data_IF_709140527203
#
_entry.id   IF_709140527203
#
_cell.length_a   1.000
_cell.length_b   1.000
_cell.length_c   1.000
_cell.angle_alpha   90.00
_cell.angle_beta   90.00
_cell.angle_gamma   90.00
#
_symmetry.space_group_name_H-M   'P 1'
#
loop_
_entity.id
_entity.type
_entity.pdbx_description
1 polymer ?
#
# COMPACT_ATOMS: atom_id res chain seq x y z
N UNK A 1 13.30 -31.63 -61.09
CA UNK A 1 14.02 -30.67 -60.17
C UNK A 1 13.20 -30.42 -58.93
N UNK A 2 13.71 -30.77 -57.81
CA UNK A 2 13.04 -30.81 -56.41
C UNK A 2 13.28 -30.61 -55.29
N UNK A 3 14.92 -29.99 -55.52
CA UNK A 3 15.90 -29.96 -54.38
C UNK A 3 16.12 -28.66 -53.74
N UNK A 4 15.12 -27.85 -53.80
CA UNK A 4 15.49 -26.93 -53.22
C UNK A 4 14.14 -25.52 -51.88
N UNK A 5 13.16 -26.74 -51.84
CA UNK A 5 12.45 -26.52 -50.86
C UNK A 5 12.23 -27.17 -49.43
N UNK A 6 13.22 -28.74 -49.81
CA UNK A 6 13.27 -29.47 -48.63
C UNK A 6 14.57 -28.59 -47.82
N UNK A 7 15.37 -28.31 -48.27
CA UNK A 7 16.56 -27.76 -47.83
C UNK A 7 16.61 -26.01 -47.05
N UNK A 8 15.11 -25.37 -47.42
CA UNK A 8 14.99 -24.24 -46.65
C UNK A 8 14.01 -24.23 -45.80
N UNK A 9 12.99 -25.23 -45.83
CA UNK A 9 11.94 -25.85 -44.52
C UNK A 9 12.83 -25.95 -42.84
N UNK A 10 14.05 -26.49 -42.88
CA UNK A 10 14.57 -27.06 -41.60
C UNK A 10 15.07 -25.01 -41.14
N UNK A 11 15.64 -24.61 -41.62
CA UNK A 11 16.15 -23.41 -40.92
C UNK A 11 15.16 -22.23 -40.80
N UNK A 12 14.00 -22.38 -41.95
CA UNK A 12 12.97 -21.61 -41.58
C UNK A 12 11.50 -21.24 -40.00
N UNK A 13 11.89 -23.20 -40.25
CA UNK A 13 10.97 -23.66 -38.97
C UNK A 13 11.81 -23.34 -37.54
N UNK A 14 13.25 -23.54 -37.72
CA UNK A 14 13.92 -22.99 -35.95
C UNK A 14 13.78 -21.67 -36.21
N UNK A 15 14.04 -21.14 -37.34
CA UNK A 15 14.12 -19.15 -36.82
C UNK A 15 12.53 -19.02 -36.20
N UNK A 16 11.73 -19.66 -36.75
CA UNK A 16 10.08 -19.65 -36.34
C UNK A 16 10.00 -19.45 -34.74
N UNK A 17 10.39 -20.86 -34.85
CA UNK A 17 10.61 -21.65 -33.18
C UNK A 17 11.17 -20.77 -32.28
N UNK A 18 12.48 -20.38 -32.39
CA UNK A 18 13.50 -19.55 -32.06
C UNK A 18 12.46 -17.72 -31.46
N UNK A 19 11.92 -17.64 -32.42
CA UNK A 19 11.50 -16.23 -32.22
C UNK A 19 9.95 -16.58 -31.50
N UNK A 20 9.19 -17.67 -31.09
CA UNK A 20 8.37 -18.27 -30.58
C UNK A 20 8.73 -18.01 -29.24
N UNK A 21 9.91 -18.72 -28.90
CA UNK A 21 10.57 -19.27 -27.63
C UNK A 21 10.62 -17.65 -26.79
N UNK A 22 11.42 -16.70 -27.88
CA UNK A 22 12.44 -15.99 -27.00
C UNK A 22 10.42 -15.14 -26.90
N UNK A 23 9.89 -14.70 -27.80
CA UNK A 23 8.42 -14.08 -27.32
C UNK A 23 7.69 -14.66 -26.13
N UNK A 24 7.71 -16.31 -25.79
CA UNK A 24 7.18 -16.72 -24.52
C UNK A 24 8.05 -16.08 -23.41
N UNK A 25 9.43 -16.21 -23.38
CA UNK A 25 10.18 -15.96 -22.40
C UNK A 25 9.96 -14.64 -22.13
N UNK A 26 9.68 -13.59 -23.35
CA UNK A 26 9.60 -11.76 -22.66
C UNK A 26 7.88 -12.08 -22.05
N UNK A 27 7.28 -12.64 -22.42
CA UNK A 27 5.97 -12.79 -21.88
C UNK A 27 5.94 -13.09 -20.99
N UNK A 28 6.16 -14.11 -20.15
CA UNK A 28 6.78 -14.91 -18.65
C UNK A 28 7.14 -13.60 -18.23
N UNK A 29 7.96 -13.15 -18.46
CA UNK A 29 9.05 -12.48 -17.72
C UNK A 29 8.23 -11.05 -17.09
N UNK A 30 7.61 -10.60 -18.74
CA UNK A 30 6.50 -9.18 -17.85
C UNK A 30 5.52 -9.92 -17.17
N UNK A 31 5.02 -10.81 -16.90
CA UNK A 31 4.11 -11.33 -16.42
C UNK A 31 4.02 -11.26 -15.18
N UNK A 32 5.34 -12.34 -14.95
CA UNK A 32 5.99 -12.29 -13.41
C UNK A 32 6.26 -11.18 -12.88
N UNK A 33 6.81 -10.14 -13.59
CA UNK A 33 6.99 -8.63 -12.66
C UNK A 33 5.73 -7.80 -12.44
N UNK A 34 4.91 -8.04 -13.34
CA UNK A 34 3.50 -7.66 -13.28
C UNK A 34 2.56 -7.86 -11.72
N UNK A 35 2.51 -9.63 -11.85
CA UNK A 35 2.40 -10.37 -10.59
C UNK A 35 3.00 -10.01 -9.14
N UNK A 36 4.72 -9.81 -9.15
CA UNK A 36 5.53 -9.37 -8.21
C UNK A 36 5.07 -7.72 -7.40
N UNK A 37 5.14 -6.79 -8.60
CA UNK A 37 4.21 -5.93 -8.35
C UNK A 37 2.79 -5.14 -7.74
N UNK A 38 2.20 -5.65 -8.20
CA UNK A 38 0.72 -5.78 -7.79
C UNK A 38 0.60 -7.10 -6.51
N UNK A 39 1.43 -7.81 -6.18
CA UNK A 39 1.43 -8.46 -4.47
C UNK A 39 2.21 -7.55 -4.13
N UNK A 40 3.47 -7.06 -4.15
CA UNK A 40 4.22 -5.74 -3.36
C UNK A 40 3.66 -4.83 -3.03
N UNK A 41 3.00 -4.04 -4.08
CA UNK A 41 1.33 -2.77 -3.52
C UNK A 41 0.72 -3.32 -2.96
N UNK A 42 0.07 -4.28 -2.59
CA UNK A 42 -1.09 -5.13 -1.68
C UNK A 42 -0.52 -5.18 -0.34
N UNK A 43 0.82 -5.86 -0.48
CA UNK A 43 1.20 -6.34 1.27
C UNK A 43 1.57 -4.87 1.61
N UNK A 44 2.23 -3.59 0.68
CA UNK A 44 2.70 -2.15 1.74
C UNK A 44 1.26 -2.06 2.15
N UNK A 45 -0.26 -1.62 1.14
CA UNK A 45 -1.22 -0.99 1.55
C UNK A 45 -1.72 -1.82 2.99
N UNK A 46 -1.57 -3.34 3.31
CA UNK A 46 -1.81 -4.39 4.09
C UNK A 46 -0.77 -4.08 5.25
N UNK A 47 0.34 -3.88 5.34
CA UNK A 47 1.40 -3.61 6.31
C UNK A 47 1.03 -2.52 7.28
N UNK A 48 0.79 -0.98 6.17
CA UNK A 48 0.80 0.06 6.63
C UNK A 48 -0.73 0.14 7.54
N UNK A 49 -1.82 -0.90 6.63
CA UNK A 49 -2.85 -0.92 8.17
C UNK A 49 -2.83 -1.86 9.63
N UNK A 50 -1.52 -2.86 9.51
CA UNK A 50 -1.67 -3.27 10.70
C UNK A 50 -0.69 -2.68 11.35
N UNK A 51 -0.18 -1.64 11.25
CA UNK A 51 0.65 -0.68 12.01
C UNK A 51 -0.56 0.34 12.68
N UNK A 52 -1.22 0.98 11.90
CA UNK A 52 -2.36 1.88 11.81
C UNK A 52 -3.29 1.12 13.19
N UNK A 53 -3.72 -0.32 13.08
CA UNK A 53 -3.74 -1.46 14.21
C UNK A 53 -3.36 -1.14 14.92
N UNK A 54 -1.68 -1.94 15.23
CA UNK A 54 -1.34 -1.61 16.54
C UNK A 54 -1.47 -0.58 17.40
N UNK A 55 -1.29 0.95 16.47
CA UNK A 55 -1.33 2.09 17.07
C UNK A 55 -2.51 2.71 17.34
N UNK A 56 -3.43 1.96 17.14
CA UNK A 56 -5.14 2.55 17.28
C UNK A 56 -5.32 1.65 18.41
N UNK A 57 -4.51 0.20 19.15
CA UNK A 57 -5.11 -0.11 20.13
C UNK A 57 -4.70 0.71 21.48
N UNK A 58 -3.46 1.62 21.03
CA UNK A 58 -3.22 2.46 22.62
C UNK A 58 -3.74 3.43 22.55
N UNK A 59 -5.55 3.92 21.91
CA UNK A 59 -5.85 5.33 22.04
C UNK A 59 -6.91 4.80 23.40
N UNK A 60 -6.35 6.15 23.83
CA UNK A 60 -7.22 6.44 25.30
C UNK A 60 -8.39 7.47 24.32
N UNK A 61 -7.73 8.75 23.97
CA UNK A 61 -8.89 9.84 24.08
C UNK A 61 -9.10 10.29 22.32
N UNK A 62 -9.88 10.54 21.84
CA UNK A 62 -9.54 11.10 20.37
C UNK A 62 -9.43 12.97 20.42
N UNK A 63 -8.43 13.43 20.02
CA UNK A 63 -8.48 14.53 19.93
C UNK A 63 -8.94 15.70 18.75
N UNK A 64 -8.37 14.63 17.47
CA UNK A 64 -9.11 15.77 15.99
C UNK A 64 -8.48 14.57 15.28
N UNK A 65 -10.02 14.28 14.56
CA UNK A 65 -9.89 13.41 13.11
C UNK A 65 -10.23 14.83 11.60
N UNK A 66 -10.02 14.23 10.33
CA UNK A 66 -10.30 15.08 9.83
C UNK A 66 -10.17 13.56 8.50
N UNK A 67 -10.47 13.62 7.28
CA UNK A 67 -10.48 12.53 6.41
C UNK A 67 -9.03 11.94 6.22
N UNK A 68 -7.73 12.74 6.07
CA UNK A 68 -6.78 12.44 5.92
C UNK A 68 -5.58 12.42 6.96
N UNK A 69 -6.28 12.93 8.31
CA UNK A 69 -5.29 13.06 9.58
C UNK A 69 -6.09 12.23 10.80
N UNK A 70 -5.54 11.79 11.88
CA UNK A 70 -5.74 11.19 12.83
C UNK A 70 -5.17 11.78 14.08
N UNK A 71 -5.63 12.32 15.10
CA UNK A 71 -5.26 12.84 16.21
C UNK A 71 -5.64 12.55 17.08
N UNK A 72 -5.01 11.65 18.25
CA UNK A 72 -5.38 11.18 19.35
C UNK A 72 -4.22 11.17 20.48
N UNK A 73 -4.97 11.04 21.83
CA UNK A 73 -4.03 10.77 23.14
C UNK A 73 -3.85 9.03 23.36
N UNK A 74 -2.16 8.67 23.58
CA UNK A 74 -2.15 7.21 23.73
C UNK A 74 -2.37 7.11 25.11
N UNK A 75 -2.14 5.32 25.88
CA UNK A 75 -2.03 5.48 26.72
C UNK A 75 -1.26 6.05 28.02
N UNK A 76 -0.05 6.78 27.47
CA UNK A 76 0.78 7.37 27.97
C UNK A 76 0.58 8.88 28.18
N UNK A 77 -0.41 9.43 27.86
CA UNK A 77 -0.67 10.68 27.30
C UNK A 77 -0.30 11.29 25.89
N UNK A 78 0.35 11.05 25.38
CA UNK A 78 1.25 11.21 24.70
C UNK A 78 0.66 11.50 23.42
N UNK A 79 0.53 12.96 22.47
CA UNK A 79 -0.42 12.97 21.16
C UNK A 79 0.70 12.45 20.29
N UNK A 80 -0.69 11.46 20.01
CA UNK A 80 -0.33 10.35 18.31
C UNK A 80 -0.99 11.06 17.51
N UNK A 81 -0.23 11.50 16.15
CA UNK A 81 -1.10 12.00 14.94
C UNK A 81 -0.43 11.62 13.80
N UNK A 82 -1.20 10.49 13.04
CA UNK A 82 -1.20 9.73 11.60
C UNK A 82 -1.53 10.65 10.91
N UNK A 83 -0.68 10.68 9.89
CA UNK A 83 -1.32 11.43 8.46
C UNK A 83 -0.44 10.90 7.47
N UNK A 84 -0.92 11.06 5.68
CA UNK A 84 0.39 10.60 5.15
C UNK A 84 1.12 12.12 4.82
N UNK A 85 2.58 11.39 4.68
CA UNK A 85 3.74 12.31 4.44
C UNK A 85 4.18 11.81 2.95
N UNK A 86 4.13 12.72 1.84
CA UNK A 86 4.22 12.31 0.26
C UNK A 86 3.43 11.38 0.12
N UNK A 87 4.16 9.81 0.37
CA UNK A 87 3.64 8.97 -0.07
C UNK A 87 4.22 7.83 1.06
N UNK A 88 4.39 8.06 2.09
CA UNK A 88 4.81 7.41 3.72
C UNK A 88 3.53 7.66 4.59
N UNK A 89 3.31 6.93 5.61
CA UNK A 89 1.97 6.71 6.71
C UNK A 89 3.39 7.35 7.57
N UNK A 90 3.06 8.63 8.49
CA UNK A 90 3.36 9.44 9.33
C UNK A 90 2.81 9.10 10.53
N UNK A 91 3.75 8.78 11.59
CA UNK A 91 3.05 8.35 13.06
C UNK A 91 3.96 9.68 13.48
N UNK A 92 3.64 10.66 13.79
CA UNK A 92 3.96 11.80 14.34
C UNK A 92 3.14 12.04 16.23
N UNK A 93 4.73 11.01 17.01
CA UNK A 93 4.28 11.19 18.70
C UNK A 93 5.01 12.17 19.48
N UNK A 94 4.08 12.91 19.74
CA UNK A 94 4.74 14.14 20.94
C UNK A 94 3.94 13.87 21.92
N UNK A 95 5.50 13.75 22.95
CA UNK A 95 5.42 13.52 24.26
C UNK A 95 5.24 14.81 24.88
N UNK A 96 4.22 14.48 26.08
CA UNK A 96 3.24 15.87 26.58
C UNK A 96 4.22 16.91 27.59
N UNK A 97 5.33 15.39 28.26
CA UNK A 97 5.88 16.21 29.39
C UNK A 97 7.19 16.65 28.77
N UNK A 98 7.77 16.48 27.20
CA UNK A 98 8.74 16.96 27.07
C UNK A 98 9.12 17.41 25.71
N UNK A 99 7.66 17.85 25.28
CA UNK A 99 7.53 18.71 23.96
C UNK A 99 8.02 18.01 23.11
N UNK A 100 8.59 16.98 22.70
CA UNK A 100 9.38 16.54 21.76
C UNK A 100 8.72 15.88 21.10
N UNK A 101 9.29 15.62 20.07
CA UNK A 101 7.93 15.26 18.47
C UNK A 101 8.81 14.25 17.71
N UNK A 102 8.84 12.91 18.20
CA UNK A 102 9.40 11.62 17.45
C UNK A 102 8.23 11.08 16.05
N UNK A 103 9.08 11.17 15.05
CA UNK A 103 8.31 10.68 13.64
C UNK A 103 9.22 9.31 13.23
N UNK A 104 7.92 8.85 12.92
CA UNK A 104 8.19 7.25 12.55
C UNK A 104 7.47 7.45 11.09
N UNK A 105 8.50 7.13 9.61
CA UNK A 105 8.08 6.99 9.25
C UNK A 105 7.93 5.54 8.35
N UNK A 106 6.57 5.14 7.64
CA UNK A 106 6.21 3.91 7.33
C UNK A 106 6.09 3.45 5.52
N UNK A 107 7.20 3.36 4.59
CA UNK A 107 7.30 3.02 3.70
C UNK A 107 6.43 2.11 2.65
N UNK A 108 4.89 2.65 2.67
CA UNK A 108 3.73 1.80 2.22
C UNK A 108 3.16 2.53 0.57
N UNK A 109 3.77 3.59 0.32
CA UNK A 109 3.56 3.88 -1.16
C UNK A 109 1.69 4.72 -1.33
N UNK A 110 1.70 5.42 -0.20
CA UNK A 110 0.26 5.43 0.16
C UNK A 110 -0.16 6.69 -1.08
N UNK A 111 -1.61 6.71 -1.51
CA UNK A 111 -1.51 7.57 -2.39
C UNK A 111 -2.74 8.68 -1.54
N UNK A 112 -4.16 7.26 -1.36
CA UNK A 112 -4.95 8.10 -0.33
C UNK A 112 -5.10 7.71 1.13
N UNK A 113 -5.36 7.97 1.57
CA UNK A 113 -5.40 7.78 3.46
C UNK A 113 -6.51 8.29 4.34
N UNK A 114 -7.74 7.64 4.52
CA UNK A 114 -8.98 7.92 4.97
C UNK A 114 -9.40 7.68 6.12
N UNK A 115 -9.63 8.39 7.24
CA UNK A 115 -10.29 8.19 8.43
C UNK A 115 -11.68 8.46 8.16
N UNK A 116 -12.74 7.21 8.77
CA UNK A 116 -13.98 7.58 8.86
C UNK A 116 -14.70 7.26 10.09
N UNK A 117 -14.51 8.18 11.27
CA UNK A 117 -15.37 7.70 12.86
C UNK A 117 -16.47 7.65 12.84
N UNK A 118 -16.74 6.35 13.49
CA UNK A 118 -18.37 5.91 13.74
C UNK A 118 -18.66 6.42 15.24
N UNK A 119 -19.64 7.30 15.24
CA UNK A 119 -20.18 7.77 16.93
C UNK A 119 -21.46 7.39 16.69
N UNK A 120 -22.04 7.16 18.28
CA UNK A 120 -23.03 6.63 18.31
C UNK A 120 -23.48 7.80 19.30
N UNK A 121 -25.39 8.60 18.56
CA UNK A 121 -25.48 9.95 19.32
C UNK A 121 -24.97 9.85 20.95
N UNK A 122 -24.56 11.05 21.56
CA UNK A 122 -24.07 11.05 22.89
C UNK A 122 -23.04 10.62 23.22
N UNK A 123 -22.39 9.95 22.48
CA UNK A 123 -21.09 8.98 22.77
C UNK A 123 -20.10 8.85 21.71
N UNK A 124 -18.67 9.32 22.58
CA UNK A 124 -17.35 9.68 21.99
C UNK A 124 -17.69 8.06 20.92
N UNK A 125 -16.03 8.41 19.69
CA UNK A 125 -16.02 7.34 19.10
C UNK A 125 -16.08 6.03 19.66
N UNK A 126 -16.79 4.96 18.45
CA UNK A 126 -16.23 3.64 18.98
C UNK A 126 -15.57 2.56 17.88
N UNK A 127 -15.80 3.20 16.92
CA UNK A 127 -14.88 2.59 15.50
C UNK A 127 -14.67 3.43 14.93
N UNK A 128 -13.47 3.12 14.23
CA UNK A 128 -12.80 3.74 13.41
C UNK A 128 -12.54 3.43 11.98
N UNK A 129 -12.73 3.38 10.64
CA UNK A 129 -12.67 2.85 9.21
C UNK A 129 -11.56 3.61 8.58
N UNK A 130 -10.32 2.60 8.79
CA UNK A 130 -9.49 3.10 7.72
C UNK A 130 -9.02 2.32 6.82
N UNK A 131 -9.05 3.06 5.32
CA UNK A 131 -8.56 3.19 4.21
C UNK A 131 -7.70 3.67 3.87
N UNK A 132 -6.97 2.66 2.94
CA UNK A 132 -5.37 3.06 2.31
C UNK A 132 -5.56 2.08 1.24
N UNK A 133 -5.14 3.59 0.21
CA UNK A 133 -4.80 2.99 -1.00
C UNK A 133 -3.43 3.32 -1.58
N UNK A 134 -2.58 2.26 -1.65
CA UNK A 134 -1.17 2.45 -1.94
C UNK A 134 -1.13 2.43 -3.59
N UNK A 135 -0.16 3.05 -4.55
CA UNK A 135 0.06 2.88 -6.02
C UNK A 135 1.35 2.96 -6.24
N UNK A 136 1.45 2.14 -7.70
CA UNK A 136 2.91 2.06 -7.61
C UNK A 136 2.76 2.93 -8.58
N UNK A 137 4.37 3.41 -9.22
CA UNK A 137 4.48 4.46 -10.00
C UNK A 137 5.22 3.59 -11.28
N UNK A 138 4.96 4.94 -12.64
CA UNK A 138 5.53 4.54 -13.50
C UNK A 138 7.32 3.43 -13.84
N UNK A 139 8.31 4.03 -12.73
CA UNK A 139 9.49 3.83 -12.65
C UNK A 139 9.92 2.87 -11.44
N UNK A 140 8.24 1.86 -10.97
CA UNK A 140 8.50 0.76 -10.37
C UNK A 140 8.12 -0.52 -11.74
N UNK A 141 7.79 -0.43 -12.67
CA UNK A 141 7.14 -1.28 -13.61
C UNK A 141 8.85 -1.45 -14.57
N UNK A 142 8.45 -2.37 -15.15
CA UNK A 142 9.25 -2.80 -16.29
C UNK A 142 8.82 -1.81 -17.64
N UNK A 143 9.78 -1.18 -18.11
CA UNK A 143 9.76 -0.42 -19.49
C UNK A 143 8.86 0.67 -19.61
N UNK A 144 8.94 1.57 -20.73
CA UNK A 144 8.60 2.63 -20.94
C UNK A 144 6.76 2.39 -20.99
N UNK A 145 6.29 3.54 -20.24
CA UNK A 145 4.64 3.07 -20.23
C UNK A 145 3.97 2.24 -19.13
N UNK A 146 4.66 1.53 -18.13
CA UNK A 146 5.04 -0.07 -17.09
C UNK A 146 3.20 0.61 -16.56
N UNK A 147 2.00 -0.63 -16.19
CA UNK A 147 1.07 -0.57 -15.92
C UNK A 147 1.32 0.09 -14.45
N UNK A 148 0.19 1.18 -13.91
CA UNK A 148 0.44 1.41 -12.73
C UNK A 148 -0.69 0.79 -11.77
N UNK A 149 0.00 0.09 -10.65
CA UNK A 149 -1.16 -0.87 -10.20
C UNK A 149 -1.69 -0.38 -8.52
N UNK A 150 -2.91 -0.15 -8.55
CA UNK A 150 -3.07 0.18 -7.26
C UNK A 150 -3.95 -0.94 -5.88
N UNK A 151 -3.68 -0.66 -5.32
CA UNK A 151 -3.77 -1.79 -4.13
C UNK A 151 -4.19 -1.09 -3.24
N UNK A 152 -5.80 -1.40 -2.73
CA UNK A 152 -6.88 -0.45 -1.59
C UNK A 152 -7.02 -1.55 -0.54
N UNK A 153 -6.73 -1.78 0.56
CA UNK A 153 -6.56 -2.18 2.07
C UNK A 153 -7.87 -1.10 2.85
N UNK A 154 -8.69 -1.60 3.43
CA UNK A 154 -9.58 -1.38 4.44
C UNK A 154 -10.06 -2.05 5.45
N UNK A 155 -10.15 -1.15 6.97
CA UNK A 155 -10.17 -2.35 7.57
C UNK A 155 -11.23 -1.57 8.69
N UNK A 156 -12.05 -1.85 9.79
CA UNK A 156 -12.60 -1.56 10.66
C UNK A 156 -12.09 -2.22 12.39
N UNK A 157 -11.68 -0.70 12.50
CA UNK A 157 -11.27 -0.56 14.35
C UNK A 157 -11.92 -0.52 15.55
N UNK A 158 -12.79 -1.33 16.43
CA UNK A 158 -12.89 -0.68 17.34
C UNK A 158 -12.40 -0.04 18.54
N UNK A 159 -12.57 0.98 19.01
CA UNK A 159 -11.53 1.71 19.92
C UNK A 159 -11.93 1.23 21.31
N UNK A 160 -11.50 0.26 21.84
CA UNK A 160 -11.93 -0.39 23.21
C UNK A 160 -11.25 0.30 24.28
N UNK A 161 -10.31 0.96 24.14
CA UNK A 161 -9.69 1.56 25.40
C UNK A 161 -9.93 3.05 25.23
N UNK A 162 -10.96 3.68 24.54
CA UNK A 162 -11.49 4.85 24.28
C UNK A 162 -12.34 5.31 26.01
N UNK A 163 -11.66 6.28 26.83
CA UNK A 163 -12.30 6.67 27.74
C UNK A 163 -13.91 8.20 27.18
N UNK A 164 -14.87 6.95 27.45
CA UNK A 164 -16.14 8.12 27.17
C UNK A 164 -15.82 9.53 28.05
#
# INVERSE_FOLDING_TARGET
MSVQLDLILPPIVIGILLLLILSMNRMMMESSSESLLTQNVQQLANTALLVVQEELREVQTMIASTDSTLTYADVNQDTVRMLRLDRDLALIRTNMTTSLADTTLIPAKVTDLRFNLFQLDGTGPFMVTVQITSESLARDGVGTGAPRFRAIASRDFYLRNLDL
#
